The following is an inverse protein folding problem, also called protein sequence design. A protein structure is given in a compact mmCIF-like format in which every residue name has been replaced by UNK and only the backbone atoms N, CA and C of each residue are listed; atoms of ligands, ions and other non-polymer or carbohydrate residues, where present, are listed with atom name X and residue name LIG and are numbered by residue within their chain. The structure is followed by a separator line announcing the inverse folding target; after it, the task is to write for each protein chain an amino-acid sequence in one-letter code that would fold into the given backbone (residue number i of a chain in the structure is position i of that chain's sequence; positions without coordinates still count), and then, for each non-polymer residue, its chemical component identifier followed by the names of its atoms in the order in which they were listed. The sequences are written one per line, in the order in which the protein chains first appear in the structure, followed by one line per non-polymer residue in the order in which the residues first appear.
data_IF_776854021438
#
_entry.id   IF_776854021438
#
_cell.length_a   1.000
_cell.length_b   1.000
_cell.length_c   1.000
_cell.angle_alpha   90.00
_cell.angle_beta   90.00
_cell.angle_gamma   90.00
#
_symmetry.space_group_name_H-M   'P 1'
#
loop_
_entity.id
_entity.type
_entity.pdbx_description
1 polymer ?
#
# COMPACT_ATOMS: atom_id res chain seq x y z
N UNK A 1 -16.49 21.53 17.03
CA UNK A 1 -16.12 20.07 15.93
C UNK A 1 -15.05 19.59 15.25
N UNK A 2 -14.54 18.87 15.29
CA UNK A 2 -14.67 16.97 16.00
C UNK A 2 -13.60 16.50 15.41
N UNK A 3 -13.31 15.42 16.34
CA UNK A 3 -12.52 14.35 16.02
C UNK A 3 -11.19 14.34 15.70
N UNK A 4 -10.67 14.57 17.04
CA UNK A 4 -9.37 13.67 17.39
C UNK A 4 -8.93 12.10 16.62
N UNK A 5 -8.03 11.95 15.38
CA UNK A 5 -7.43 11.16 15.18
C UNK A 5 -5.83 11.20 14.96
N UNK A 6 -5.20 10.56 16.36
CA UNK A 6 -3.70 10.97 16.25
C UNK A 6 -3.27 10.09 14.72
N UNK A 7 -2.54 10.85 14.40
CA UNK A 7 -1.84 10.74 13.40
C UNK A 7 -0.88 9.67 13.61
N UNK A 8 -1.08 8.47 12.94
CA UNK A 8 -0.46 7.18 12.43
C UNK A 8 0.16 7.81 11.35
N UNK A 9 1.37 8.19 11.52
CA UNK A 9 2.41 8.77 10.41
C UNK A 9 2.24 7.85 9.39
N UNK A 10 2.02 8.14 8.08
CA UNK A 10 2.19 7.20 6.79
C UNK A 10 3.37 6.62 6.57
N UNK A 11 3.89 5.91 7.05
CA UNK A 11 5.02 4.97 6.46
C UNK A 11 5.49 5.84 5.44
N UNK A 12 6.82 5.99 4.97
CA UNK A 12 7.31 6.43 3.65
C UNK A 12 7.50 5.41 2.79
N UNK A 13 7.62 5.71 1.54
CA UNK A 13 8.07 4.69 0.61
C UNK A 13 8.98 3.38 0.67
N UNK A 14 10.44 4.03 1.14
CA UNK A 14 11.55 3.34 1.47
C UNK A 14 11.40 2.64 2.58
N UNK A 15 10.59 2.91 3.93
CA UNK A 15 10.54 2.19 5.08
C UNK A 15 9.18 1.23 4.27
N UNK A 16 8.35 1.04 3.29
CA UNK A 16 7.51 -0.08 3.18
C UNK A 16 8.21 -0.82 2.29
N UNK A 17 9.25 -0.13 1.52
CA UNK A 17 9.86 -0.94 0.73
C UNK A 17 10.98 -1.76 1.75
N UNK A 18 11.63 -1.41 2.54
CA UNK A 18 12.43 -2.11 3.39
C UNK A 18 11.64 -3.39 4.61
N UNK A 19 10.01 -2.85 4.85
CA UNK A 19 9.80 -3.98 5.75
C UNK A 19 9.23 -5.14 4.65
N UNK A 20 8.88 -5.01 3.20
CA UNK A 20 8.89 -6.03 2.30
C UNK A 20 9.71 -6.59 1.85
N UNK A 21 10.95 -5.91 2.13
CA UNK A 21 12.61 -6.68 1.72
C UNK A 21 12.62 -7.34 3.14
N UNK A 22 12.62 -7.07 4.38
CA UNK A 22 12.64 -8.51 5.35
C UNK A 22 11.43 -9.39 4.95
N UNK A 23 10.61 -8.94 4.94
CA UNK A 23 9.49 -10.28 5.01
C UNK A 23 9.10 -11.35 3.99
N UNK A 24 9.86 -10.55 2.91
CA UNK A 24 9.72 -11.37 1.70
C UNK A 24 11.00 -11.64 1.07
N UNK A 25 12.22 -11.63 1.84
CA UNK A 25 13.28 -11.41 1.39
C UNK A 25 14.10 -10.80 0.70
N UNK A 26 14.02 -10.09 0.06
CA UNK A 26 13.94 -9.06 -1.44
C UNK A 26 15.16 -9.13 -1.53
N UNK A 27 15.61 -9.44 -3.11
CA UNK A 27 17.18 -8.39 -3.05
C UNK A 27 17.21 -7.01 -3.27
N UNK A 28 18.42 -6.47 -3.11
CA UNK A 28 18.47 -4.83 -3.37
C UNK A 28 17.81 -4.33 -4.95
N UNK A 29 18.35 -4.89 -5.74
CA UNK A 29 17.73 -4.53 -7.14
C UNK A 29 16.13 -5.02 -7.23
N UNK A 30 15.35 -5.86 -6.12
CA UNK A 30 14.24 -5.96 -6.29
C UNK A 30 12.87 -4.89 -5.55
N UNK A 31 14.17 -4.46 -4.00
CA UNK A 31 13.95 -3.61 -3.79
C UNK A 31 13.77 -2.26 -3.91
N UNK A 32 15.17 -2.04 -4.85
CA UNK A 32 14.94 -0.51 -5.43
C UNK A 32 13.77 -0.19 -6.22
N UNK A 33 13.54 -1.54 -6.96
CA UNK A 33 12.42 -1.13 -7.72
C UNK A 33 10.77 -0.95 -7.68
N UNK A 34 10.54 -1.84 -6.28
CA UNK A 34 9.23 -2.00 -5.20
C UNK A 34 9.78 -0.34 -5.18
N UNK A 35 10.55 0.29 -4.29
CA UNK A 35 10.61 1.54 -3.48
C UNK A 35 10.06 2.51 -5.05
N UNK A 36 10.69 2.98 -5.90
CA UNK A 36 10.06 3.30 -7.06
C UNK A 36 8.72 3.29 -7.57
N UNK A 37 8.21 1.99 -7.38
CA UNK A 37 6.71 1.92 -7.40
C UNK A 37 5.91 2.70 -6.25
N UNK A 38 6.34 2.18 -5.03
CA UNK A 38 5.95 3.06 -3.96
C UNK A 38 5.66 4.15 -4.01
N UNK A 39 6.88 5.43 -4.41
CA UNK A 39 7.09 6.41 -4.60
C UNK A 39 6.10 7.04 -5.58
N UNK A 40 5.93 6.52 -7.08
CA UNK A 40 4.96 7.11 -7.95
C UNK A 40 3.22 6.80 -7.27
N UNK A 41 3.80 5.53 -6.66
CA UNK A 41 2.14 5.41 -5.63
C UNK A 41 2.07 6.69 -5.00
N UNK A 42 2.44 7.15 -4.08
CA UNK A 42 2.52 7.46 -3.31
C UNK A 42 2.27 9.35 -3.67
N UNK A 43 2.89 9.53 -5.18
CA UNK A 43 2.85 10.74 -5.26
C UNK A 43 1.05 10.96 -6.38
N UNK A 44 0.36 9.31 -6.66
CA UNK A 44 -0.71 9.83 -7.58
C UNK A 44 -1.49 9.74 -6.37
N UNK A 45 -1.41 9.49 -4.91
CA UNK A 45 -2.21 9.05 -4.35
C UNK A 45 -2.43 10.71 -3.94
N UNK A 46 -1.35 10.90 -3.73
CA UNK A 46 -1.31 12.45 -3.12
C UNK A 46 -2.17 13.99 -4.01
N UNK A 47 -1.50 13.13 -5.22
CA UNK A 47 -2.58 14.46 -6.64
C UNK A 47 -3.95 14.13 -6.15
N UNK A 48 -4.26 12.68 -6.10
CA UNK A 48 -5.90 12.09 -6.23
C UNK A 48 -6.65 13.05 -4.85
N UNK A 49 -5.54 12.54 -3.92
CA UNK A 49 -5.80 13.66 -2.64
C UNK A 49 -6.34 14.90 -2.75
N UNK A 50 -5.34 15.41 -3.16
CA UNK A 50 -5.61 17.18 -3.54
C UNK A 50 -6.80 17.27 -4.40
N UNK A 51 -6.72 16.68 -6.08
CA UNK A 51 -8.02 16.50 -6.75
C UNK A 51 -9.18 16.69 -6.10
N UNK A 52 -9.29 15.60 -5.37
CA UNK A 52 -10.67 15.22 -4.55
C UNK A 52 -10.93 16.69 -3.63
N UNK A 53 -10.50 17.14 -2.87
CA UNK A 53 -10.84 18.18 -1.92
C UNK A 53 -11.90 18.32 -1.81
N UNK A 54 -11.57 16.94 -0.81
CA UNK A 54 -12.33 16.86 0.84
C UNK A 54 -13.61 15.31 -0.03
N UNK A 55 -14.04 15.30 -1.53
CA UNK A 55 -14.72 13.99 -1.45
C UNK A 55 -14.05 13.01 -1.31
N UNK A 56 -14.48 12.11 -0.16
CA UNK A 56 -14.15 11.12 0.23
C UNK A 56 -14.45 9.57 -0.47
N UNK A 57 -15.70 10.00 -1.64
CA UNK A 57 -15.91 8.60 -2.63
C UNK A 57 -15.25 9.00 -3.82
N UNK A 58 -15.25 9.89 -4.19
CA UNK A 58 -14.17 10.07 -4.59
C UNK A 58 -12.68 10.01 -5.25
N UNK A 59 -12.38 10.40 -3.71
CA UNK A 59 -10.73 9.96 -3.35
C UNK A 59 -10.93 7.84 -3.18
N UNK A 60 -11.85 7.37 -2.73
CA UNK A 60 -12.04 6.45 -2.43
C UNK A 60 -12.08 5.36 -3.92
N UNK A 61 -12.85 5.84 -4.93
CA UNK A 61 -12.77 5.58 -5.79
C UNK A 61 -11.63 5.49 -6.94
N UNK A 62 -10.59 6.50 -6.70
CA UNK A 62 -9.65 6.92 -7.47
C UNK A 62 -8.20 5.86 -6.81
N UNK A 63 -8.32 5.77 -5.96
CA UNK A 63 -7.41 5.25 -5.01
C UNK A 63 -7.71 3.59 -4.91
N UNK A 64 -8.64 2.66 -5.61
CA UNK A 64 -8.40 1.69 -5.33
C UNK A 64 -7.61 1.24 -6.53
N UNK A 65 -7.77 1.40 -7.80
CA UNK A 65 -7.28 1.09 -9.19
C UNK A 65 -5.69 1.37 -8.62
N UNK A 66 -5.16 2.62 -8.48
CA UNK A 66 -3.35 2.87 -7.77
C UNK A 66 -3.51 2.03 -7.37
N UNK A 67 -3.50 1.38 -5.78
CA UNK A 67 -3.06 0.51 -5.16
C UNK A 67 -3.01 -0.62 -5.92
N UNK A 68 -4.04 -1.24 -6.56
CA UNK A 68 -3.90 -2.25 -7.25
C UNK A 68 -2.88 -2.38 -8.43
N UNK A 69 -2.63 -1.02 -9.24
CA UNK A 69 -1.43 -1.13 -10.09
C UNK A 69 -0.15 -1.45 -10.02
N UNK A 70 -0.13 -0.78 -8.05
CA UNK A 70 1.05 -1.10 -7.65
C UNK A 70 1.83 -2.52 -6.81
N UNK A 71 0.56 -3.37 -6.17
CA UNK A 71 0.62 -4.86 -6.45
C UNK A 71 1.11 -5.89 -7.27
N UNK A 72 0.46 -4.93 -8.62
CA UNK A 72 0.58 -5.86 -9.96
C UNK A 72 1.93 -5.53 -10.29
N UNK A 73 2.21 -4.78 -10.29
CA UNK A 73 3.74 -4.34 -10.55
C UNK A 73 4.79 -4.86 -9.06
N UNK A 74 4.69 -4.85 -8.26
CA UNK A 74 5.08 -5.59 -7.16
C UNK A 74 5.02 -7.42 -7.44
N UNK A 75 4.11 -7.66 -8.14
CA UNK A 75 4.06 -9.37 -7.83
C UNK A 75 5.39 -9.58 -9.06
N UNK A 76 5.25 -8.60 -10.01
CA UNK A 76 5.52 -9.03 -11.58
C UNK A 76 7.40 -9.09 -11.47
N UNK A 77 7.57 -8.20 -10.17
CA UNK A 77 9.23 -8.56 -9.92
C UNK A 77 9.72 -9.11 -9.00
N UNK A 78 8.77 -10.00 -8.48
CA UNK A 78 8.37 -11.12 -7.13
C UNK A 78 8.99 -12.14 -7.92
N UNK A 79 9.80 -13.23 -7.48
CA UNK A 79 10.35 -14.66 -7.46
C UNK A 79 8.33 -15.27 -7.25
N UNK A 80 8.15 -16.67 -7.94
CA UNK A 80 7.35 -17.23 -7.37
C UNK A 80 7.11 -17.62 -6.22
N UNK A 81 7.89 -18.05 -5.37
CA UNK A 81 7.93 -17.93 -3.70
C UNK A 81 7.15 -16.79 -3.03
N UNK A 82 8.05 -15.58 -3.85
CA UNK A 82 8.08 -14.39 -3.28
C UNK A 82 6.51 -13.96 -3.49
N UNK A 83 6.10 -14.19 -4.55
CA UNK A 83 4.58 -14.09 -5.18
C UNK A 83 3.58 -14.59 -3.76
N UNK A 84 3.47 -15.56 -3.85
CA UNK A 84 2.77 -16.10 -2.62
C UNK A 84 2.85 -16.05 -1.24
N UNK A 85 3.75 -15.84 -0.82
CA UNK A 85 4.28 -15.05 0.49
C UNK A 85 3.38 -13.91 0.63
N UNK A 86 3.79 -12.89 0.00
CA UNK A 86 2.97 -11.42 -0.30
C UNK A 86 1.38 -11.55 -0.55
N UNK A 87 1.09 -12.50 -1.29
CA UNK A 87 -0.35 -12.82 -1.92
C UNK A 87 -1.09 -13.45 -0.17
N UNK A 88 -0.12 -14.02 0.52
CA UNK A 88 -0.71 -14.54 1.77
C UNK A 88 -1.16 -13.42 2.89
N UNK A 89 0.23 -12.58 2.91
CA UNK A 89 -0.06 -11.10 3.49
C UNK A 89 -0.70 -10.38 2.93
N UNK A 90 -1.05 -10.30 1.85
CA UNK A 90 -2.26 -9.41 1.35
C UNK A 90 -3.83 -9.84 2.05
N UNK A 91 -3.92 -11.28 1.63
CA UNK A 91 -4.78 -12.05 2.54
C UNK A 91 -5.40 -12.12 4.22
N UNK A 92 -4.34 -11.90 4.39
CA UNK A 92 -4.20 -11.69 5.84
C UNK A 92 -4.37 -10.40 6.17
N UNK A 93 -3.95 -9.63 5.80
CA UNK A 93 -4.20 -8.06 5.94
C UNK A 93 -5.67 -7.65 5.82
N UNK A 94 -6.25 -8.28 4.68
CA UNK A 94 -7.76 -8.06 3.95
C UNK A 94 -8.75 -8.90 5.76
N UNK A 95 -8.35 -9.90 5.89
CA UNK A 95 -8.79 -10.35 6.94
C UNK A 95 -8.80 -9.57 8.19
N UNK A 96 -7.89 -8.79 8.45
CA UNK A 96 -7.79 -8.47 9.67
C UNK A 96 -8.59 -7.05 9.61
N UNK A 97 -8.60 -6.52 8.16
CA UNK A 97 -9.62 -5.20 8.17
C UNK A 97 -11.21 -5.77 7.81
N UNK A 98 -11.24 -7.09 7.19
CA UNK A 98 -12.76 -7.48 8.07
C UNK A 98 -13.12 -7.73 8.94
N UNK A 99 -12.41 -8.19 9.75
CA UNK A 99 -12.10 -8.85 11.25
C UNK A 99 -12.63 -7.57 12.42
N UNK A 100 -11.92 -6.34 11.41
CA UNK A 100 -11.47 -5.30 12.38
C UNK A 100 -12.59 -4.15 12.60
N UNK A 101 -14.03 -4.17 11.57
CA UNK A 101 -14.66 -3.33 11.17
C UNK A 101 -16.49 -3.50 11.92
N UNK A 102 -15.75 -4.51 12.79
CA UNK A 102 -17.39 -4.68 13.69
C UNK A 102 -17.02 -4.47 15.45
N UNK A 103 -15.84 -3.54 15.67
CA UNK A 103 -15.79 -3.00 17.06
C UNK A 103 -15.76 -1.46 17.04
N UNK A 104 -16.87 -0.43 17.24
CA UNK A 104 -17.34 0.99 17.40
C UNK A 104 -18.20 1.75 16.89
#
# INVERSE_FOLDING_TARGET
MAHAQGGRQRMSPDEQAKQLQTQLKLTDDQTTKITAIFKTQATKMDSVRTAANGDRDAMRAAMGPIRTAASDQIKALLTPEQATAYQKMMEEMRARMQGGGRGN
#
